data_IF_719427309084
#
_entry.id   IF_719427309084
#
_cell.length_a   1.000
_cell.length_b   1.000
_cell.length_c   1.000
_cell.angle_alpha   90.00
_cell.angle_beta   90.00
_cell.angle_gamma   90.00
#
_symmetry.space_group_name_H-M   'P 1'
#
loop_
_entity.id
_entity.type
_entity.pdbx_description
1 polymer ?
#
# COMPACT_ATOMS: atom_id res chain seq x y z
N UNK A 1 4.52 -7.98 -2.42
CA UNK A 1 3.64 -8.28 -2.85
C UNK A 1 1.94 -8.06 -2.76
N UNK A 2 1.26 -7.52 -4.06
CA UNK A 2 0.21 -7.14 -3.98
C UNK A 2 -0.41 -8.00 -5.20
N UNK A 3 -1.15 -8.90 -4.23
CA UNK A 3 -2.22 -9.44 -5.52
C UNK A 3 -4.04 -8.74 -5.43
N UNK A 4 -3.94 -8.44 -6.71
CA UNK A 4 -5.48 -7.78 -6.62
C UNK A 4 -6.17 -8.58 -7.26
N UNK A 5 -7.20 -9.12 -6.74
CA UNK A 5 -8.35 -10.11 -7.48
C UNK A 5 -10.09 -9.34 -7.48
N UNK A 6 -10.72 -9.72 -8.31
CA UNK A 6 -12.03 -9.35 -8.52
C UNK A 6 -12.69 -9.78 -7.73
N UNK A 7 -13.89 -9.90 -7.52
CA UNK A 7 -14.97 -10.79 -6.97
C UNK A 7 -14.98 -12.44 -7.32
N UNK A 8 -14.78 -12.69 -8.86
CA UNK A 8 -14.62 -13.85 -9.04
C UNK A 8 -13.58 -14.94 -9.05
N UNK A 9 -12.67 -14.00 -8.33
CA UNK A 9 -11.04 -14.35 -8.11
C UNK A 9 -9.80 -14.02 -9.36
N UNK A 10 -9.97 -13.63 -10.27
CA UNK A 10 -9.81 -13.64 -11.49
C UNK A 10 -8.63 -11.91 -10.80
N UNK A 11 -7.20 -12.19 -11.74
CA UNK A 11 -6.35 -11.14 -11.73
C UNK A 11 -6.72 -9.95 -12.25
N UNK A 12 -6.68 -8.32 -11.64
CA UNK A 12 -7.03 -7.01 -12.20
C UNK A 12 -5.65 -6.79 -12.48
N UNK A 13 -5.85 -6.41 -14.26
CA UNK A 13 -4.66 -5.68 -14.42
C UNK A 13 -4.47 -4.24 -14.55
N UNK A 14 -4.06 -3.43 -15.13
CA UNK A 14 -4.06 -2.07 -15.20
C UNK A 14 -4.52 -1.16 -13.71
N UNK A 15 -4.56 -1.42 -13.07
CA UNK A 15 -5.05 -1.23 -12.02
C UNK A 15 -3.47 0.23 -11.51
N UNK A 16 -3.64 1.36 -10.93
CA UNK A 16 -2.77 2.03 -10.05
C UNK A 16 -2.82 2.00 -9.14
N UNK A 17 -1.77 1.71 -8.29
CA UNK A 17 -1.97 1.63 -6.94
C UNK A 17 -0.41 2.36 -6.15
N UNK A 18 -1.28 2.69 -5.25
CA UNK A 18 -0.22 3.57 -4.23
C UNK A 18 0.01 2.99 -3.06
N UNK A 19 0.95 2.55 -2.44
CA UNK A 19 1.21 2.38 -1.04
C UNK A 19 1.59 3.22 -0.35
N UNK A 20 0.71 3.96 1.14
CA UNK A 20 1.40 5.24 1.57
C UNK A 20 1.20 4.36 3.17
N UNK A 21 2.12 4.87 3.70
CA UNK A 21 2.54 3.98 5.18
C UNK A 21 3.10 5.62 6.18
N UNK A 22 3.04 5.24 6.95
CA UNK A 22 3.55 6.12 8.09
C UNK A 22 3.93 5.58 9.68
N UNK A 23 4.54 6.05 10.75
CA UNK A 23 5.24 5.64 11.84
C UNK A 23 3.37 6.06 12.43
N UNK A 24 2.91 5.70 13.42
CA UNK A 24 2.02 6.01 14.50
C UNK A 24 2.55 7.13 15.12
N UNK A 25 2.30 8.78 15.55
CA UNK A 25 2.75 9.13 16.44
C UNK A 25 1.55 9.51 17.57
N UNK A 26 2.16 9.44 19.00
CA UNK A 26 0.87 10.07 19.94
C UNK A 26 0.68 11.70 19.99
N UNK A 27 1.54 12.21 19.17
CA UNK A 27 1.24 13.69 19.34
C UNK A 27 0.35 14.13 17.29
N UNK A 28 -0.69 14.48 17.76
CA UNK A 28 -0.74 14.47 15.89
C UNK A 28 0.23 15.88 14.83
N UNK A 29 1.07 16.06 15.39
CA UNK A 29 2.13 16.92 14.79
C UNK A 29 3.15 16.27 13.76
N UNK A 30 2.81 16.11 12.56
CA UNK A 30 3.96 15.97 11.99
C UNK A 30 4.50 14.12 11.78
N UNK A 31 3.52 13.42 11.46
CA UNK A 31 3.66 12.09 11.33
C UNK A 31 4.27 11.92 10.06
N UNK A 32 5.44 11.69 9.40
CA UNK A 32 6.00 12.19 8.41
C UNK A 32 5.66 10.68 7.10
N UNK A 33 4.58 11.31 6.39
CA UNK A 33 4.24 10.32 5.09
C UNK A 33 5.18 9.69 4.25
N UNK A 34 5.25 8.58 3.82
CA UNK A 34 6.14 8.14 2.71
C UNK A 34 4.98 7.68 1.93
N UNK A 35 5.11 7.17 0.33
CA UNK A 35 4.39 6.64 -0.87
C UNK A 35 5.00 6.17 -1.25
N UNK A 36 4.81 4.98 -1.95
CA UNK A 36 6.01 4.19 -2.90
C UNK A 36 4.33 3.62 -3.66
N UNK A 37 4.70 3.98 -5.24
CA UNK A 37 4.34 3.19 -6.45
C UNK A 37 4.43 1.73 -6.70
N UNK A 38 3.04 1.05 -6.72
CA UNK A 38 3.27 -0.72 -7.11
C UNK A 38 3.54 -0.58 -8.87
N UNK A 39 4.50 -1.10 -8.99
CA UNK A 39 5.10 -1.66 -10.20
C UNK A 39 3.97 -3.19 -11.06
N UNK A 40 3.57 -3.29 -12.01
CA UNK A 40 3.10 -4.66 -12.41
C UNK A 40 3.81 -5.64 -12.46
N UNK A 41 4.02 -6.53 -12.33
CA UNK A 41 4.94 -7.80 -12.23
C UNK A 41 4.05 -9.00 -12.67
N UNK A 42 4.33 -9.38 -13.48
CA UNK A 42 3.50 -10.91 -14.16
C UNK A 42 1.91 -10.73 -13.90
N UNK A 43 1.94 -11.58 -13.04
CA UNK A 43 0.24 -11.56 -12.08
C UNK A 43 -0.54 -10.43 -10.76
N UNK A 44 0.45 -10.42 -10.47
CA UNK A 44 0.61 -9.19 -9.54
C UNK A 44 1.58 -7.73 -9.21
N UNK A 45 1.05 -6.81 -8.28
CA UNK A 45 1.61 -5.76 -8.50
C UNK A 45 3.28 -5.87 -7.36
N UNK A 46 3.79 -5.35 -7.24
CA UNK A 46 5.29 -5.10 -6.62
C UNK A 46 5.35 -3.85 -5.88
N UNK A 47 5.49 -3.23 -4.67
CA UNK A 47 5.62 -1.80 -4.27
C UNK A 47 7.00 -2.19 -3.32
N UNK A 48 8.07 -1.98 -3.35
CA UNK A 48 9.38 -1.50 -2.44
C UNK A 48 8.89 -0.03 -1.38
N UNK A 49 9.23 -0.56 0.21
CA UNK A 49 8.98 0.30 1.04
C UNK A 49 10.30 1.04 1.77
N UNK A 50 10.46 1.69 1.59
CA UNK A 50 11.83 2.46 1.77
C UNK A 50 11.65 2.92 3.02
N UNK A 51 11.71 2.18 4.59
CA UNK A 51 10.84 2.29 5.81
C UNK A 51 12.38 2.73 6.28
N UNK A 52 12.29 3.53 7.04
CA UNK A 52 13.66 4.18 7.61
C UNK A 52 14.25 3.69 9.30
N UNK A 53 13.35 3.25 9.82
CA UNK A 53 13.24 2.57 11.46
C UNK A 53 12.47 1.53 11.54
N UNK A 54 13.01 1.05 12.83
CA UNK A 54 12.26 -0.21 12.98
C UNK A 54 10.87 0.78 13.90
N UNK A 55 9.84 -0.58 14.39
CA UNK A 55 9.09 -0.60 15.13
C UNK A 55 8.05 -0.76 14.02
N UNK A 56 6.25 -0.23 14.47
CA UNK A 56 4.88 -0.11 14.30
C UNK A 56 5.16 0.62 13.35
N UNK A 57 4.27 0.10 12.27
CA UNK A 57 4.17 1.12 10.84
C UNK A 57 2.66 1.12 10.38
N UNK A 58 1.51 2.19 9.87
CA UNK A 58 0.78 1.80 9.41
C UNK A 58 0.99 2.06 7.55
N UNK A 59 0.21 1.30 7.15
CA UNK A 59 0.05 0.74 5.75
C UNK A 59 -1.02 0.96 5.34
N UNK A 60 -1.35 2.01 4.26
CA UNK A 60 -2.60 1.82 3.60
C UNK A 60 -2.23 1.33 2.28
N UNK A 61 -2.98 0.66 1.74
CA UNK A 61 -2.95 0.42 -0.16
C UNK A 61 -3.95 1.40 -0.62
N UNK A 62 -4.04 1.74 -1.74
CA UNK A 62 -4.88 2.70 -2.53
C UNK A 62 -5.00 2.29 -4.01
N UNK A 63 -5.86 1.75 -4.53
CA UNK A 63 -5.99 1.06 -5.54
C UNK A 63 -7.29 2.06 -6.01
N UNK A 64 -6.50 2.42 -7.48
CA UNK A 64 -7.14 3.02 -8.43
C UNK A 64 -7.43 2.06 -9.87
N UNK A 65 -8.97 1.82 -10.55
CA UNK A 65 -8.83 1.28 -11.35
C UNK A 65 -10.64 1.83 -12.32
N UNK A 66 -9.85 1.86 -13.72
CA UNK A 66 -11.67 2.04 -14.40
C UNK A 66 -12.08 3.65 -13.76
N UNK A 67 -11.45 4.12 -13.41
CA UNK A 67 -12.31 5.13 -12.51
C UNK A 67 -12.48 5.22 -10.94
N UNK A 68 -12.99 3.64 -10.95
CA UNK A 68 -13.20 3.13 -9.18
C UNK A 68 -12.16 3.54 -8.35
N UNK A 69 -12.12 3.50 -7.04
CA UNK A 69 -11.77 3.66 -5.59
C UNK A 69 -11.50 2.23 -4.99
N UNK A 70 -10.55 1.99 -4.63
CA UNK A 70 -10.90 1.05 -3.40
C UNK A 70 -9.57 1.45 -2.34
N UNK A 71 -9.50 0.78 -1.19
CA UNK A 71 -8.25 1.42 -0.44
C UNK A 71 -8.88 0.01 1.05
N UNK A 72 -7.69 -0.34 1.34
CA UNK A 72 -7.36 -0.93 2.67
C UNK A 72 -6.06 -0.55 3.44
N UNK A 73 -6.00 -0.94 4.90
CA UNK A 73 -4.80 -0.67 5.42
C UNK A 73 -4.86 -1.64 6.79
N UNK A 74 -3.42 -1.64 7.64
CA UNK A 74 -2.89 -2.51 7.81
C UNK A 74 -1.84 -2.22 8.54
N UNK A 75 -1.52 -2.68 9.96
CA UNK A 75 -0.37 -2.56 10.74
C UNK A 75 0.50 -3.19 10.68
N UNK A 76 1.48 -2.78 10.23
CA UNK A 76 3.59 -3.64 10.26
C UNK A 76 3.87 -3.48 11.58
N UNK A 77 4.67 -4.35 11.83
CA UNK A 77 6.05 -4.34 12.96
C UNK A 77 6.91 -4.48 12.06
N UNK A 78 8.15 -3.56 11.83
CA UNK A 78 9.52 -3.38 11.21
C UNK A 78 10.45 -3.72 12.28
N UNK A 79 11.04 -5.26 12.00
CA UNK A 79 12.48 -5.52 12.69
C UNK A 79 13.50 -5.03 12.40
#
# INVERSE_FOLDING_TARGET
MIWLKDAAGKDVKGAMITVDYNKPTLLRMSAKKYSSYASPHENNYHAILAIPTQGSWNVTINITHNRKKASTWFKIDVK
#
